data_IF_376527176514
#
_entry.id   IF_376527176514
#
_cell.length_a   1.000
_cell.length_b   1.000
_cell.length_c   1.000
_cell.angle_alpha   90.00
_cell.angle_beta   90.00
_cell.angle_gamma   90.00
#
_symmetry.space_group_name_H-M   'P 1'
#
loop_
_entity.id
_entity.type
_entity.pdbx_description
1 polymer ?
#
# COMPACT_ATOMS: atom_id res chain seq x y z
N UNK A 1 -12.30 64.53 6.97
CA UNK A 1 -11.61 63.70 6.68
C UNK A 1 -11.85 62.13 5.95
N UNK A 2 -12.24 62.66 4.55
CA UNK A 2 -11.50 63.28 3.59
C UNK A 2 -9.72 63.37 3.53
N UNK A 3 -9.34 62.66 2.54
CA UNK A 3 -8.17 62.49 1.69
C UNK A 3 -7.97 60.67 1.75
N UNK A 4 -8.43 59.66 0.52
CA UNK A 4 -7.67 58.96 0.35
C UNK A 4 -8.66 58.02 -1.00
N UNK A 5 -8.39 58.72 -1.75
CA UNK A 5 -9.32 58.36 -2.90
C UNK A 5 -8.99 59.74 -3.87
N UNK A 6 -7.21 60.28 -4.38
CA UNK A 6 -6.83 60.84 -5.41
C UNK A 6 -5.36 60.55 -5.53
N UNK A 7 -5.07 59.56 -6.45
CA UNK A 7 -4.11 59.32 -7.33
C UNK A 7 -4.17 58.77 -8.74
N UNK A 8 -5.21 59.42 -9.37
CA UNK A 8 -5.32 58.96 -10.78
C UNK A 8 -6.13 60.37 -10.99
N UNK A 9 -4.94 60.71 -12.28
CA UNK A 9 -5.23 61.71 -12.88
C UNK A 9 -4.21 63.26 -12.51
N UNK A 10 -2.77 62.87 -12.92
CA UNK A 10 -2.31 64.18 -13.04
C UNK A 10 -0.95 63.87 -13.65
N UNK A 11 -1.26 63.84 -15.33
CA UNK A 11 -0.40 64.84 -16.27
C UNK A 11 -0.83 64.04 -17.19
N UNK A 12 -2.10 65.43 -17.74
CA UNK A 12 -2.15 65.20 -18.79
C UNK A 12 -2.08 66.82 -19.16
N UNK A 13 -2.17 67.36 -20.39
CA UNK A 13 -2.26 68.68 -21.04
C UNK A 13 -0.84 69.84 -20.18
N UNK A 14 -0.24 69.88 -21.55
CA UNK A 14 0.25 71.78 -21.82
C UNK A 14 0.48 71.41 -23.35
N UNK A 15 -0.42 71.97 -24.22
CA UNK A 15 -0.96 73.16 -24.81
C UNK A 15 -0.15 73.56 -25.16
N UNK A 16 -0.47 73.90 -26.83
CA UNK A 16 0.17 74.88 -27.91
C UNK A 16 1.70 74.33 -28.34
N UNK A 17 1.92 74.17 -30.03
CA UNK A 17 0.86 74.71 -30.90
C UNK A 17 1.37 75.86 -31.86
N UNK A 18 2.24 75.26 -32.77
CA UNK A 18 2.34 76.25 -33.83
C UNK A 18 3.28 75.49 -35.33
N UNK A 19 2.44 75.47 -36.28
CA UNK A 19 2.77 75.17 -37.83
C UNK A 19 4.03 75.74 -38.45
N UNK A 20 4.19 75.30 -39.07
CA UNK A 20 5.68 75.47 -40.57
C UNK A 20 5.73 74.33 -41.43
N UNK A 21 5.27 75.04 -42.50
CA UNK A 21 5.67 73.79 -44.20
C UNK A 21 7.08 73.91 -44.27
N UNK A 22 7.61 73.10 -45.11
CA UNK A 22 8.55 73.17 -45.41
C UNK A 22 8.88 71.86 -46.42
N UNK A 23 8.23 71.88 -48.03
CA UNK A 23 8.63 70.12 -48.71
C UNK A 23 10.31 70.17 -49.08
N UNK A 24 10.32 69.07 -49.79
CA UNK A 24 11.91 68.35 -50.16
C UNK A 24 12.73 67.90 -50.18
N UNK A 25 12.78 66.48 -50.29
CA UNK A 25 13.26 65.41 -50.52
C UNK A 25 15.15 65.07 -50.11
N UNK A 26 15.39 64.39 -49.05
CA UNK A 26 16.56 63.81 -48.63
C UNK A 26 16.75 62.10 -48.01
N UNK A 27 16.34 60.86 -48.74
CA UNK A 27 16.94 59.67 -48.49
C UNK A 27 16.39 59.21 -47.50
N UNK A 28 16.08 57.52 -47.36
CA UNK A 28 16.17 56.78 -46.52
C UNK A 28 17.28 57.07 -45.44
N UNK A 29 16.77 57.63 -44.20
CA UNK A 29 17.29 57.01 -43.19
C UNK A 29 17.73 55.42 -42.74
N UNK A 30 19.14 55.35 -42.21
CA UNK A 30 19.62 54.02 -41.77
C UNK A 30 18.13 53.08 -40.37
N UNK A 31 18.06 52.37 -41.54
CA UNK A 31 16.88 51.50 -40.22
C UNK A 31 18.13 51.33 -38.97
N UNK A 32 17.95 51.77 -38.06
CA UNK A 32 18.26 50.91 -36.56
C UNK A 32 18.39 49.64 -36.51
N UNK A 33 19.45 48.91 -36.77
CA UNK A 33 18.84 47.42 -36.77
C UNK A 33 18.81 46.99 -35.16
N UNK A 34 17.65 46.66 -34.66
CA UNK A 34 17.81 45.89 -33.65
C UNK A 34 17.89 44.60 -33.49
N UNK A 35 18.62 44.04 -33.16
CA UNK A 35 19.02 42.77 -32.58
C UNK A 35 17.87 42.57 -31.62
N UNK A 36 17.21 41.63 -31.94
CA UNK A 36 16.53 40.66 -30.76
C UNK A 36 16.87 39.91 -29.27
N UNK A 37 16.54 40.29 -28.60
CA UNK A 37 16.81 39.27 -27.40
C UNK A 37 16.33 38.25 -27.72
N UNK A 38 17.29 37.20 -27.27
CA UNK A 38 16.53 36.21 -27.29
C UNK A 38 15.67 35.77 -26.35
N UNK A 39 14.34 35.53 -26.97
CA UNK A 39 13.34 34.93 -25.78
C UNK A 39 13.67 33.56 -25.38
N UNK A 40 14.07 33.73 -24.32
CA UNK A 40 13.87 31.49 -23.73
C UNK A 40 12.97 30.96 -24.31
N UNK A 41 14.00 29.92 -25.06
CA UNK A 41 12.81 29.02 -25.95
C UNK A 41 12.11 28.38 -24.59
N UNK A 42 10.70 27.83 -24.49
CA UNK A 42 10.35 27.39 -23.28
C UNK A 42 10.91 25.42 -23.80
N UNK A 43 11.31 25.45 -22.91
CA UNK A 43 11.97 23.33 -22.87
C UNK A 43 11.02 23.12 -23.15
N UNK A 44 11.26 22.06 -23.97
CA UNK A 44 10.24 20.98 -24.47
C UNK A 44 9.96 20.39 -23.19
N UNK A 45 8.42 20.49 -22.83
CA UNK A 45 8.18 19.94 -21.44
C UNK A 45 8.13 18.12 -22.28
N UNK A 46 8.79 17.42 -21.35
CA UNK A 46 9.01 16.29 -21.47
C UNK A 46 7.86 15.43 -21.07
N UNK A 47 7.25 15.38 -22.85
CA UNK A 47 6.20 14.44 -22.73
C UNK A 47 6.53 12.77 -22.02
N UNK A 48 6.60 12.67 -20.31
CA UNK A 48 6.60 11.74 -20.16
C UNK A 48 5.18 10.72 -20.38
N UNK A 49 5.70 9.31 -21.34
CA UNK A 49 4.78 8.42 -21.99
C UNK A 49 4.24 7.58 -20.42
N UNK A 50 3.31 7.83 -20.52
CA UNK A 50 2.10 7.07 -19.74
C UNK A 50 2.75 5.35 -19.31
N UNK A 51 2.63 5.49 -18.42
CA UNK A 51 3.42 3.69 -17.51
C UNK A 51 2.46 2.73 -18.39
N UNK A 52 2.85 1.32 -18.59
CA UNK A 52 2.30 0.67 -19.24
C UNK A 52 0.90 0.08 -18.14
N UNK A 53 -0.47 0.09 -19.07
CA UNK A 53 -1.85 0.22 -18.33
C UNK A 53 -2.10 1.28 -17.95
N UNK A 54 -1.59 2.68 -18.29
CA UNK A 54 -2.61 3.98 -18.35
C UNK A 54 -2.39 4.66 -19.32
N UNK A 55 -3.42 4.73 -20.28
CA UNK A 55 -3.61 5.46 -21.77
C UNK A 55 -3.14 6.84 -21.84
N UNK A 56 -2.81 7.60 -22.89
CA UNK A 56 -2.63 8.99 -22.61
C UNK A 56 -4.09 9.55 -22.74
N UNK A 57 -4.70 8.85 -22.59
CA UNK A 57 -6.22 9.65 -22.14
C UNK A 57 -6.66 9.75 -21.12
N UNK A 58 -5.83 9.08 -19.95
CA UNK A 58 -5.90 8.61 -18.70
C UNK A 58 -7.17 7.38 -18.28
N UNK A 59 -7.62 6.89 -19.04
CA UNK A 59 -8.16 5.53 -19.05
C UNK A 59 -6.89 4.45 -18.54
N UNK A 60 -7.52 3.31 -17.11
CA UNK A 60 -6.57 2.74 -16.50
C UNK A 60 -7.47 1.20 -17.29
N UNK A 61 -6.20 0.33 -17.93
CA UNK A 61 -6.09 -1.13 -18.10
C UNK A 61 -5.59 -2.04 -16.87
N UNK A 62 -6.58 -2.57 -15.83
CA UNK A 62 -5.73 -3.09 -14.76
C UNK A 62 -5.13 -3.83 -15.06
N UNK A 63 -5.10 -5.02 -15.72
CA UNK A 63 -4.65 -6.62 -16.72
C UNK A 63 -3.23 -6.01 -17.07
N UNK A 64 -3.23 -5.07 -17.74
CA UNK A 64 -2.15 -4.38 -18.03
C UNK A 64 -0.78 -3.95 -17.31
N UNK A 65 -1.52 -2.95 -16.41
CA UNK A 65 -1.04 -2.35 -14.98
C UNK A 65 -0.59 -3.38 -14.00
N UNK A 66 -1.33 -4.61 -13.96
CA UNK A 66 -0.65 -5.72 -13.03
C UNK A 66 0.25 -6.45 -13.62
N UNK A 67 0.01 -6.55 -15.05
CA UNK A 67 1.83 -7.07 -15.41
C UNK A 67 2.89 -6.64 -15.49
N UNK A 68 2.65 -5.41 -16.08
CA UNK A 68 3.89 -4.42 -15.40
C UNK A 68 4.04 -4.20 -14.00
N UNK A 69 3.32 -4.07 -13.24
CA UNK A 69 3.63 -4.08 -12.08
C UNK A 69 4.56 -5.10 -11.41
N UNK A 70 4.15 -6.43 -11.79
CA UNK A 70 4.87 -7.84 -11.73
C UNK A 70 6.34 -8.04 -12.21
N UNK A 71 6.22 -7.43 -13.47
CA UNK A 71 7.63 -7.35 -14.27
C UNK A 71 8.19 -6.45 -13.73
N UNK A 72 8.30 -5.28 -13.03
CA UNK A 72 8.69 -4.47 -12.42
C UNK A 72 9.45 -4.77 -11.07
N UNK A 73 8.88 -5.87 -10.56
CA UNK A 73 9.32 -6.48 -9.33
C UNK A 73 10.00 -7.76 -9.51
N UNK A 74 9.97 -8.25 -10.81
CA UNK A 74 11.22 -9.83 -11.09
C UNK A 74 12.59 -9.46 -10.53
N UNK A 75 12.73 -10.33 -10.09
CA UNK A 75 14.06 -10.57 -9.59
C UNK A 75 14.96 -8.95 -8.76
N UNK A 76 14.16 -8.64 -8.08
CA UNK A 76 14.50 -7.49 -7.60
C UNK A 76 13.79 -7.82 -5.84
N UNK A 77 14.82 -7.43 -5.06
CA UNK A 77 14.60 -7.06 -3.50
C UNK A 77 13.38 -6.16 -3.00
N UNK A 78 12.56 -6.30 -2.43
CA UNK A 78 11.78 -5.22 -2.07
C UNK A 78 11.47 -5.53 -0.58
N UNK A 79 10.40 -4.38 -0.03
CA UNK A 79 9.45 -4.60 0.88
C UNK A 79 7.97 -4.29 0.64
N UNK A 80 6.77 -4.50 0.65
CA UNK A 80 6.07 -4.39 0.93
C UNK A 80 5.05 -4.48 2.16
N UNK A 81 4.26 -3.43 2.29
CA UNK A 81 3.28 -3.09 3.19
C UNK A 81 1.66 -3.01 3.11
N UNK A 82 1.29 -3.53 3.67
CA UNK A 82 0.12 -3.74 3.97
C UNK A 82 -0.76 -3.63 4.94
N UNK A 83 -2.03 -2.54 5.47
CA UNK A 83 -2.60 -2.34 5.98
C UNK A 83 -4.12 -1.90 6.02
N UNK A 84 -5.16 -2.28 6.56
CA UNK A 84 -6.17 -2.65 6.21
C UNK A 84 -7.10 -2.41 7.67
N UNK A 85 -8.23 -1.58 7.79
CA UNK A 85 -8.79 -1.09 9.25
C UNK A 85 -10.18 -0.95 8.84
N UNK A 86 -11.33 -1.44 9.67
CA UNK A 86 -12.69 -1.01 9.61
C UNK A 86 -13.01 -1.15 10.83
N UNK A 87 -13.47 0.58 11.06
CA UNK A 87 -14.13 0.84 12.39
C UNK A 87 -15.45 1.19 12.13
N UNK A 88 -16.20 0.93 13.28
CA UNK A 88 -17.28 0.81 13.32
C UNK A 88 -17.74 2.45 14.65
N UNK A 89 -18.76 3.34 14.34
CA UNK A 89 -19.22 4.62 15.12
C UNK A 89 -20.06 4.00 15.79
N UNK A 90 -20.08 3.27 16.86
CA UNK A 90 -21.19 2.68 17.75
C UNK A 90 -22.08 3.76 17.94
N UNK A 91 -23.37 4.37 17.68
CA UNK A 91 -24.63 5.01 18.54
C UNK A 91 -24.13 4.84 19.82
N UNK A 92 -24.85 5.81 20.28
CA UNK A 92 -24.96 5.83 21.98
C UNK A 92 -26.16 4.96 22.39
N UNK A 93 -26.21 3.94 23.39
CA UNK A 93 -27.52 3.31 23.58
C UNK A 93 -28.48 4.54 24.36
N UNK A 94 -29.48 4.24 24.19
CA UNK A 94 -30.58 5.14 24.52
C UNK A 94 -30.01 5.61 25.85
N UNK A 95 -29.61 7.13 25.79
CA UNK A 95 -29.68 7.44 27.34
C UNK A 95 -27.93 7.32 27.72
N UNK A 96 -27.45 7.42 26.54
CA UNK A 96 -25.35 7.58 27.03
C UNK A 96 -24.77 8.55 26.40
N UNK A 97 -23.36 9.29 26.79
CA UNK A 97 -23.37 10.13 26.59
C UNK A 97 -22.08 10.08 24.97
N UNK A 98 -21.51 8.71 24.95
CA UNK A 98 -20.38 8.73 23.99
C UNK A 98 -20.64 7.63 22.79
N UNK A 99 -20.48 7.98 21.77
CA UNK A 99 -20.49 7.27 20.19
C UNK A 99 -18.69 6.58 20.33
N UNK A 100 -18.45 5.54 20.40
CA UNK A 100 -17.37 4.51 20.32
C UNK A 100 -16.80 4.43 18.67
N UNK A 101 -15.58 4.76 18.39
CA UNK A 101 -14.88 4.51 17.07
C UNK A 101 -14.50 3.05 17.78
N UNK A 102 -14.88 1.94 17.18
CA UNK A 102 -14.07 1.11 17.87
C UNK A 102 -13.49 0.07 16.09
N UNK A 103 -12.22 -0.28 15.93
CA UNK A 103 -11.44 -1.12 15.06
C UNK A 103 -12.26 -2.59 15.45
N UNK A 104 -13.20 -3.15 14.72
CA UNK A 104 -13.83 -4.18 14.09
C UNK A 104 -13.48 -5.08 13.41
N UNK A 105 -12.22 -4.55 12.19
CA UNK A 105 -11.71 -5.76 11.46
C UNK A 105 -10.34 -5.15 11.06
N UNK A 106 -9.33 -5.31 11.53
CA UNK A 106 -7.79 -5.12 11.31
C UNK A 106 -7.24 -6.39 10.31
N UNK A 107 -6.54 -5.85 9.50
CA UNK A 107 -5.20 -6.81 8.86
C UNK A 107 -4.03 -5.86 8.66
N UNK A 108 -3.10 -6.53 9.13
CA UNK A 108 -1.79 -6.02 8.78
C UNK A 108 -0.70 -7.04 7.93
N UNK A 109 -0.08 -6.65 6.95
CA UNK A 109 0.72 -7.50 6.75
C UNK A 109 2.26 -6.67 6.22
N UNK A 110 3.18 -7.71 6.51
CA UNK A 110 4.99 -7.09 5.94
C UNK A 110 5.54 -7.96 5.33
N UNK A 111 5.63 -7.95 4.15
CA UNK A 111 6.46 -8.79 3.40
C UNK A 111 7.82 -8.40 3.06
N UNK A 112 9.19 -8.42 3.14
CA UNK A 112 10.33 -8.82 2.71
C UNK A 112 10.55 -9.86 1.84
N UNK A 113 11.32 -9.05 0.32
CA UNK A 113 12.14 -10.12 -0.55
C UNK A 113 13.18 -9.80 -1.17
N UNK A 114 14.08 -10.91 -0.97
CA UNK A 114 15.46 -10.48 -1.56
C UNK A 114 15.51 -10.94 -3.10
N UNK A 115 16.46 -10.70 -4.05
CA UNK A 115 16.87 -10.68 -4.96
C UNK A 115 16.97 -12.24 -5.66
N UNK A 116 17.18 -13.10 -4.54
CA UNK A 116 17.52 -14.30 -4.73
C UNK A 116 15.76 -15.17 -4.83
N UNK A 117 14.77 -14.25 -4.33
CA UNK A 117 13.07 -14.95 -4.56
C UNK A 117 12.91 -15.44 -3.00
N UNK A 118 13.92 -15.47 -1.73
CA UNK A 118 13.87 -15.47 -1.01
C UNK A 118 12.94 -14.52 -0.10
N UNK A 119 11.89 -14.87 1.43
CA UNK A 119 10.87 -13.98 1.41
C UNK A 119 10.37 -14.12 3.30
N UNK A 120 10.54 -13.04 3.41
CA UNK A 120 9.69 -12.89 4.84
C UNK A 120 8.22 -12.26 5.16
N UNK A 121 7.50 -12.80 5.82
CA UNK A 121 5.94 -12.24 5.87
C UNK A 121 5.33 -12.05 6.97
N UNK A 122 5.28 -11.39 7.84
CA UNK A 122 4.40 -11.30 9.14
C UNK A 122 3.11 -11.15 8.94
N UNK A 123 1.94 -11.51 9.53
CA UNK A 123 1.05 -11.28 9.17
C UNK A 123 0.06 -11.12 10.81
N UNK A 124 -0.83 -10.08 11.07
CA UNK A 124 -1.52 -10.05 12.14
C UNK A 124 -3.72 -9.39 11.68
N UNK A 125 -3.89 -10.34 11.90
CA UNK A 125 -5.35 -9.86 11.73
C UNK A 125 -6.49 -10.29 13.13
N UNK A 126 -7.23 -9.38 12.68
CA UNK A 126 -8.66 -9.70 14.06
C UNK A 126 -9.26 -11.00 14.05
N UNK A 127 -8.85 -11.61 15.24
CA UNK A 127 -9.58 -13.44 15.49
C UNK A 127 -8.16 -14.07 14.80
N UNK A 128 -7.25 -13.75 14.82
CA UNK A 128 -6.16 -14.44 13.76
C UNK A 128 -4.89 -14.48 15.59
N UNK A 129 -4.48 -15.78 15.87
CA UNK A 129 -3.22 -15.33 16.28
C UNK A 129 -2.22 -15.57 15.15
N UNK A 130 -1.28 -14.25 15.30
CA UNK A 130 -0.34 -13.93 14.20
C UNK A 130 0.51 -15.11 13.81
N UNK A 131 1.43 -14.60 12.84
CA UNK A 131 2.06 -15.53 12.26
C UNK A 131 3.52 -14.97 11.61
N UNK A 132 4.48 -15.69 11.15
CA UNK A 132 5.35 -15.44 10.57
C UNK A 132 5.50 -16.24 9.31
N UNK A 133 5.94 -16.14 8.41
CA UNK A 133 6.52 -17.14 6.80
C UNK A 133 7.69 -16.44 6.93
N UNK A 134 8.87 -17.25 6.83
CA UNK A 134 9.90 -16.90 6.00
C UNK A 134 10.09 -18.40 4.55
N UNK A 135 11.00 -18.45 3.52
CA UNK A 135 10.93 -19.41 2.78
C UNK A 135 12.40 -19.07 1.81
N UNK A 136 13.05 -19.63 1.62
CA UNK A 136 14.63 -20.17 0.73
C UNK A 136 14.34 -20.74 -0.01
N UNK A 137 15.48 -21.01 -0.39
CA UNK A 137 15.58 -22.42 -1.33
C UNK A 137 15.95 -23.76 -0.63
N UNK A 138 15.62 -23.82 0.58
CA UNK A 138 16.10 -25.24 1.62
C UNK A 138 14.38 -25.35 1.66
N UNK A 139 13.45 -24.37 1.68
CA UNK A 139 11.94 -24.45 2.09
C UNK A 139 11.07 -23.33 2.46
N UNK A 140 9.83 -23.69 3.00
CA UNK A 140 8.90 -23.16 3.27
C UNK A 140 8.39 -23.34 5.04
N UNK A 141 8.98 -22.61 6.01
CA UNK A 141 8.62 -22.67 6.90
C UNK A 141 8.04 -21.40 7.60
N UNK A 142 7.01 -22.20 8.47
CA UNK A 142 6.01 -21.19 9.49
C UNK A 142 5.86 -21.44 10.66
N UNK A 143 6.18 -20.07 11.65
CA UNK A 143 5.72 -19.83 12.89
C UNK A 143 4.27 -19.29 13.00
N UNK A 144 3.38 -20.05 13.97
CA UNK A 144 2.24 -19.65 14.06
C UNK A 144 2.77 -19.71 15.77
N UNK A 145 1.90 -18.42 16.27
CA UNK A 145 1.63 -18.09 17.93
C UNK A 145 0.57 -19.11 17.80
N UNK A 146 0.36 -19.84 19.00
CA UNK A 146 -0.89 -20.61 19.65
C UNK A 146 -1.09 -20.59 21.08
N UNK A 147 -2.16 -20.31 21.49
CA UNK A 147 -2.59 -19.94 23.08
C UNK A 147 -1.85 -21.25 24.17
N UNK A 148 -1.24 -22.07 23.67
CA UNK A 148 -0.09 -22.81 24.06
C UNK A 148 1.62 -22.60 24.03
N UNK A 149 1.96 -21.74 22.97
CA UNK A 149 3.17 -21.49 22.83
C UNK A 149 3.65 -21.37 21.10
N UNK A 150 4.63 -21.30 20.63
CA UNK A 150 5.17 -21.49 19.07
C UNK A 150 5.07 -22.47 18.67
N UNK A 151 3.98 -22.84 17.17
CA UNK A 151 4.25 -24.13 16.62
C UNK A 151 5.01 -24.26 15.14
N UNK A 152 5.61 -24.82 14.88
CA UNK A 152 6.22 -24.91 13.07
C UNK A 152 5.89 -25.73 12.51
N UNK A 153 5.81 -25.22 10.93
CA UNK A 153 5.15 -26.11 10.10
C UNK A 153 6.29 -25.59 8.83
N UNK A 154 6.92 -27.01 8.59
CA UNK A 154 7.74 -26.84 6.79
C UNK A 154 6.33 -27.68 5.87
N UNK A 155 6.58 -26.78 4.82
CA UNK A 155 5.78 -26.44 3.95
C UNK A 155 6.36 -27.36 2.43
N UNK A 156 5.67 -28.28 1.74
CA UNK A 156 6.55 -28.69 0.81
C UNK A 156 6.27 -27.95 -0.55
N UNK A 157 6.62 -27.92 -1.42
CA UNK A 157 6.35 -26.99 -2.87
C UNK A 157 7.34 -25.73 -2.84
N UNK A 158 7.43 -25.13 -4.09
CA UNK A 158 8.15 -24.09 -4.95
C UNK A 158 7.90 -22.41 -3.83
N UNK A 159 8.56 -22.21 -2.95
CA UNK A 159 8.52 -20.90 -2.80
C UNK A 159 7.99 -19.63 -3.35
N UNK A 160 6.73 -18.98 -3.29
CA UNK A 160 6.95 -18.11 -4.40
C UNK A 160 6.04 -17.02 -3.27
N UNK A 161 6.84 -15.58 -3.34
CA UNK A 161 6.31 -14.53 -2.58
C UNK A 161 4.90 -14.10 -3.50
N UNK A 162 4.79 -13.86 -4.61
CA UNK A 162 3.61 -13.49 -5.44
C UNK A 162 2.27 -13.88 -5.14
N UNK A 163 2.26 -14.84 -4.35
CA UNK A 163 0.50 -15.36 -3.92
C UNK A 163 0.28 -14.55 -2.91
N UNK A 164 1.24 -13.76 -1.69
CA UNK A 164 0.88 -13.08 -0.63
C UNK A 164 0.50 -11.80 -1.08
N UNK A 165 1.18 -11.32 -2.38
CA UNK A 165 0.77 -9.80 -2.87
C UNK A 165 -0.74 -9.84 -3.28
N UNK A 166 -1.39 -8.83 -3.10
CA UNK A 166 -3.02 -7.92 -2.99
C UNK A 166 -3.11 -6.98 -4.21
N UNK A 167 -2.14 -7.07 -5.13
CA UNK A 167 -1.66 -5.56 -5.92
C UNK A 167 -3.06 -5.94 -7.10
N UNK A 168 -3.11 -7.45 -7.73
CA UNK A 168 -4.81 -7.56 -8.69
C UNK A 168 -5.65 -7.50 -7.92
N UNK A 169 -6.22 -8.10 -6.83
CA UNK A 169 -7.08 -7.91 -6.02
C UNK A 169 -7.77 -6.85 -5.57
N UNK A 170 -6.83 -6.29 -5.21
CA UNK A 170 -7.10 -4.32 -5.05
C UNK A 170 -7.28 -3.50 -6.01
N UNK A 171 -6.86 -3.69 -6.99
CA UNK A 171 -6.79 -2.50 -8.24
C UNK A 171 -8.44 -3.47 -8.75
N UNK A 172 -8.66 -4.69 -8.80
CA UNK A 172 -9.55 -5.07 -8.97
C UNK A 172 -11.08 -4.70 -8.47
N UNK A 173 -10.71 -4.44 -6.89
CA UNK A 173 -11.67 -4.28 -6.00
C UNK A 173 -12.39 -2.77 -5.97
N UNK A 174 -11.16 -1.97 -6.37
CA UNK A 174 -10.97 -0.62 -5.97
C UNK A 174 -11.10 0.68 -7.02
N UNK A 175 -10.08 0.22 -7.80
CA UNK A 175 -10.04 1.00 -8.90
C UNK A 175 -11.11 0.40 -10.30
N UNK A 176 -12.20 0.76 -10.51
CA UNK A 176 -12.82 1.28 -11.72
C UNK A 176 -12.16 1.57 -12.89
N UNK A 177 -12.02 1.41 -14.43
CA UNK A 177 -12.18 1.28 -15.36
C UNK A 177 -12.30 3.21 -15.56
N UNK A 178 -13.80 3.20 -15.65
CA UNK A 178 -14.24 4.46 -15.60
C UNK A 178 -14.18 5.46 -14.42
N UNK A 179 -14.18 6.83 -14.68
CA UNK A 179 -14.24 7.39 -13.51
C UNK A 179 -12.66 7.66 -13.09
N UNK A 180 -11.49 7.04 -13.64
CA UNK A 180 -10.14 7.49 -13.14
C UNK A 180 -9.35 8.82 -13.25
N UNK A 181 -9.26 9.39 -12.50
CA UNK A 181 -8.48 10.75 -12.94
C UNK A 181 -6.93 10.72 -12.84
N UNK A 182 -6.40 10.63 -14.21
CA UNK A 182 -5.04 10.61 -14.04
C UNK A 182 -4.00 11.55 -14.30
N UNK A 183 -3.52 11.99 -13.17
CA UNK A 183 -2.18 13.43 -12.99
C UNK A 183 -0.92 12.68 -12.74
N UNK A 184 -0.06 13.55 -13.21
CA UNK A 184 1.74 13.57 -12.74
C UNK A 184 1.40 14.12 -11.50
N UNK A 185 2.54 13.70 -11.01
CA UNK A 185 2.90 14.19 -9.29
C UNK A 185 4.59 14.05 -8.92
N UNK A 186 5.65 14.52 -8.67
CA UNK A 186 6.88 14.53 -7.93
C UNK A 186 7.22 14.59 -6.74
N UNK A 187 7.54 13.54 -6.28
CA UNK A 187 7.74 13.32 -4.37
C UNK A 187 8.83 12.50 -4.72
N UNK A 188 9.55 13.56 -3.29
CA UNK A 188 11.12 13.03 -3.42
C UNK A 188 11.71 12.53 -4.56
N UNK A 189 11.87 13.61 -5.19
CA UNK A 189 12.82 13.95 -6.79
C UNK A 189 12.23 12.59 -7.72
N UNK A 190 11.19 11.52 -7.52
CA UNK A 190 10.60 10.69 -8.01
C UNK A 190 9.61 11.60 -8.98
N UNK A 191 8.98 11.19 -10.28
CA UNK A 191 7.45 11.50 -11.07
C UNK A 191 6.82 10.01 -11.02
N UNK A 192 5.43 10.62 -10.36
CA UNK A 192 4.42 9.28 -10.52
C UNK A 192 3.17 9.62 -11.10
N UNK A 193 2.25 8.15 -11.86
CA UNK A 193 1.28 8.49 -12.19
C UNK A 193 0.44 8.30 -11.09
N UNK A 194 0.00 9.17 -10.73
CA UNK A 194 -1.71 9.46 -9.66
C UNK A 194 -2.69 8.79 -10.57
N UNK A 195 -3.49 7.68 -10.15
CA UNK A 195 -4.70 7.44 -10.36
C UNK A 195 -6.11 7.46 -9.39
N UNK A 196 -6.58 8.45 -9.76
CA UNK A 196 -7.81 8.98 -8.64
C UNK A 196 -8.79 8.85 -8.75
N UNK A 197 -10.03 8.04 -7.87
CA UNK A 197 -11.01 7.95 -8.13
C UNK A 197 -11.85 8.14 -7.26
N UNK A 198 -13.02 8.94 -7.14
CA UNK A 198 -14.19 8.90 -6.30
C UNK A 198 -15.42 8.47 -6.31
N UNK A 199 -15.89 7.61 -7.61
CA UNK A 199 -17.03 7.19 -7.54
C UNK A 199 -16.44 5.77 -7.03
N UNK A 200 -17.43 4.98 -5.83
CA UNK A 200 -17.00 3.49 -5.83
C UNK A 200 -17.66 2.65 -6.76
N UNK A 201 -16.49 1.70 -7.26
CA UNK A 201 -16.92 0.53 -8.01
C UNK A 201 -18.27 -0.08 -7.76
N UNK A 202 -19.06 -0.61 -8.61
CA UNK A 202 -20.78 -0.94 -8.32
C UNK A 202 -20.40 -2.23 -8.15
N UNK A 203 -19.46 -3.23 -7.95
CA UNK A 203 -19.16 -4.14 -7.18
C UNK A 203 -19.12 -4.22 -5.52
N UNK A 204 -18.64 -2.85 -5.49
CA UNK A 204 -18.67 -2.24 -3.61
C UNK A 204 -19.73 -1.78 -3.48
N UNK A 205 -20.36 -0.57 -4.57
CA UNK A 205 -21.68 -0.50 -4.19
C UNK A 205 -22.85 -0.96 -4.02
N UNK A 206 -22.40 -2.16 -4.79
CA UNK A 206 -24.15 -2.74 -4.53
C UNK A 206 -24.04 -4.13 -3.50
N UNK A 207 -22.44 -4.55 -3.19
CA UNK A 207 -22.09 -5.75 -2.43
C UNK A 207 -22.68 -5.82 -1.20
N UNK A 208 -23.79 -5.04 -0.87
CA UNK A 208 -24.78 -5.68 0.29
C UNK A 208 -26.17 -4.63 0.45
N UNK A 209 -27.04 -5.08 0.10
CA UNK A 209 -28.81 -4.03 -0.63
C UNK A 209 -29.09 -3.35 0.44
N UNK A 210 -28.41 -3.10 1.68
CA UNK A 210 -28.45 -2.05 2.68
C UNK A 210 -27.59 -1.58 2.98
N UNK A 211 -26.66 -0.98 1.84
CA UNK A 211 -24.90 -0.35 2.46
C UNK A 211 -25.04 0.80 1.33
N UNK A 212 -24.82 2.10 1.68
CA UNK A 212 -24.47 3.35 1.05
C UNK A 212 -23.60 3.92 1.21
N UNK A 213 -22.84 4.20 0.22
CA UNK A 213 -21.39 4.44 0.62
C UNK A 213 -21.27 5.85 0.42
N UNK A 214 -20.23 6.47 1.45
CA UNK A 214 -20.02 8.27 0.83
C UNK A 214 -18.76 8.06 1.26
N UNK A 215 -18.14 9.23 0.79
CA UNK A 215 -16.76 9.86 0.98
C UNK A 215 -16.05 9.09 0.44
N UNK A 216 -15.97 8.11 -0.93
CA UNK A 216 -15.49 7.42 -1.40
C UNK A 216 -13.85 7.93 -2.36
N UNK A 217 -12.68 7.56 -1.51
CA UNK A 217 -12.02 7.86 -2.50
C UNK A 217 -11.02 6.75 -2.82
N UNK A 218 -10.45 6.73 -3.92
CA UNK A 218 -9.28 5.57 -4.22
C UNK A 218 -8.20 6.43 -4.67
N UNK A 219 -6.97 5.96 -4.49
CA UNK A 219 -5.49 6.46 -4.73
C UNK A 219 -4.36 5.65 -5.52
N UNK A 220 -4.09 5.53 -6.43
CA UNK A 220 -3.04 4.47 -6.19
C UNK A 220 -1.83 5.36 -7.14
N UNK A 221 -0.24 5.20 -6.75
CA UNK A 221 0.61 5.99 -7.40
C UNK A 221 1.53 5.02 -8.07
N UNK A 222 1.66 4.92 -9.40
CA UNK A 222 2.29 4.12 -10.31
C UNK A 222 3.64 4.73 -10.62
N UNK A 223 4.84 4.01 -11.43
CA UNK A 223 6.31 4.91 -11.57
C UNK A 223 5.71 4.45 -13.18
N UNK A 224 7.04 5.56 -13.80
CA UNK A 224 7.27 4.49 -15.26
C UNK A 224 6.79 3.74 -15.93
N UNK A 225 7.54 3.12 -15.07
CA UNK A 225 7.71 1.50 -15.59
C UNK A 225 6.47 0.23 -15.08
N UNK A 226 5.68 1.02 -14.76
CA UNK A 226 4.57 0.32 -14.21
C UNK A 226 3.78 -0.36 -12.91
N UNK A 227 5.29 0.10 -12.15
CA UNK A 227 5.34 -0.43 -10.74
C UNK A 227 4.43 0.63 -9.76
N UNK A 228 3.21 -0.32 -9.33
CA UNK A 228 2.24 0.55 -8.44
C UNK A 228 2.67 0.81 -6.95
N UNK A 229 3.54 2.02 -6.32
CA UNK A 229 4.11 1.69 -5.42
C UNK A 229 3.30 2.05 -4.21
N UNK A 230 2.01 2.32 -4.34
CA UNK A 230 1.26 2.91 -3.28
C UNK A 230 -0.35 2.45 -4.10
N UNK A 231 -1.13 1.95 -3.02
CA UNK A 231 -2.76 2.10 -3.28
C UNK A 231 -3.02 2.79 -1.10
N UNK A 232 -4.10 4.48 -1.38
CA UNK A 232 -4.67 4.48 -0.26
C UNK A 232 -6.12 4.29 -0.80
N UNK A 233 -7.04 3.56 0.00
CA UNK A 233 -8.35 3.74 -0.02
C UNK A 233 -9.10 4.21 1.05
N UNK A 234 -10.16 4.76 1.02
CA UNK A 234 -11.29 5.47 2.02
C UNK A 234 -12.24 5.30 1.76
N UNK A 235 -12.78 4.94 2.32
CA UNK A 235 -14.79 4.98 1.68
C UNK A 235 -15.48 5.43 3.78
N UNK A 236 -16.66 5.33 3.89
CA UNK A 236 -17.40 5.29 4.48
C UNK A 236 -18.05 4.33 4.17
N UNK A 237 -19.43 3.69 4.90
CA UNK A 237 -20.73 2.98 4.17
C UNK A 237 -21.73 2.53 5.80
N UNK A 238 -22.99 2.80 4.95
CA UNK A 238 -23.68 2.81 6.53
C UNK A 238 -24.04 1.55 6.63
N UNK A 239 -24.56 0.85 6.77
CA UNK A 239 -24.97 -0.79 7.21
C UNK A 239 -26.07 -0.85 8.65
N UNK A 240 -27.54 -0.79 7.82
CA UNK A 240 -28.58 -0.16 8.92
C UNK A 240 -28.17 0.92 9.66
N UNK A 241 -28.38 1.27 10.58
CA UNK A 241 -27.62 2.22 11.95
C UNK A 241 -25.99 2.42 12.37
N UNK A 242 -25.32 1.72 12.32
CA UNK A 242 -23.68 1.60 12.03
C UNK A 242 -23.67 2.31 11.00
N UNK A 243 -22.34 3.32 11.36
CA UNK A 243 -21.70 4.27 10.47
C UNK A 243 -19.88 3.41 10.64
N UNK A 244 -20.05 3.34 9.47
CA UNK A 244 -18.37 2.13 9.16
C UNK A 244 -17.54 3.01 8.41
N UNK A 245 -16.43 3.39 8.97
CA UNK A 245 -15.05 3.66 8.02
C UNK A 245 -14.41 2.46 7.69
N UNK A 246 -13.88 3.15 6.35
CA UNK A 246 -13.03 1.91 5.93
C UNK A 246 -11.96 2.55 5.40
N UNK A 247 -10.26 2.18 5.70
CA UNK A 247 -9.11 2.47 5.35
C UNK A 247 -8.56 1.22 4.81
N UNK A 248 -7.95 1.40 3.89
CA UNK A 248 -6.87 0.45 3.35
C UNK A 248 -5.45 1.51 2.74
N UNK A 249 -4.72 0.38 2.89
CA UNK A 249 -3.04 1.05 2.12
C UNK A 249 -2.33 -0.13 2.04
N UNK A 250 -1.82 0.01 0.66
CA UNK A 250 -0.53 -0.75 0.03
C UNK A 250 0.33 -0.12 0.06
N UNK A 251 1.69 -0.39 -0.02
CA UNK A 251 3.08 0.26 -0.34
C UNK A 251 4.05 -0.91 -0.40
N UNK A 252 5.07 -0.15 -1.60
CA UNK A 252 6.09 -1.01 -2.01
C UNK A 252 7.42 -0.10 -1.52
N UNK A 253 8.27 -0.02 -0.43
CA UNK A 253 9.81 0.30 -0.75
C UNK A 253 10.97 -0.82 -1.03
N UNK A 254 12.29 0.01 -1.00
CA UNK A 254 13.26 -0.64 -0.38
C UNK A 254 13.72 -1.40 -1.94
N UNK A 255 13.00 -1.03 -2.90
CA UNK A 255 13.23 -1.80 -4.40
C UNK A 255 14.73 -1.48 -4.44
N UNK A 256 15.42 -2.79 -4.97
CA UNK A 256 16.60 -3.12 -4.79
C UNK A 256 17.85 -3.00 -3.41
N UNK A 257 16.98 -2.06 -2.52
CA UNK A 257 17.72 -1.57 -1.13
C UNK A 257 17.17 -2.35 -0.35
N UNK A 258 16.70 -3.79 -0.57
CA UNK A 258 16.13 -4.39 1.16
C UNK A 258 16.78 -5.56 1.03
N UNK A 259 17.33 -5.76 1.94
CA UNK A 259 18.41 -7.25 2.42
C UNK A 259 17.14 -8.66 3.42
N UNK A 260 17.60 -9.25 3.46
CA UNK A 260 17.15 -10.14 4.31
C UNK A 260 17.49 -11.61 4.46
N UNK A 261 17.76 -11.47 5.80
CA UNK A 261 18.74 -12.72 6.51
C UNK A 261 17.95 -13.44 7.13
N UNK A 262 18.46 -15.11 6.60
CA UNK A 262 17.73 -15.69 7.73
C UNK A 262 17.57 -15.88 8.92
N UNK A 263 16.31 -16.19 9.27
CA UNK A 263 15.73 -16.01 10.54
C UNK A 263 16.00 -17.24 11.66
N UNK A 264 17.10 -17.14 12.68
CA UNK A 264 17.36 -17.72 13.66
C UNK A 264 16.86 -19.26 14.33
N UNK A 265 15.15 -18.94 14.03
CA UNK A 265 14.31 -20.08 14.71
C UNK A 265 14.05 -21.19 13.70
N UNK A 266 14.66 -20.54 12.11
CA UNK A 266 14.94 -21.66 11.09
C UNK A 266 16.11 -22.64 10.77
N UNK A 267 17.04 -21.99 11.57
CA UNK A 267 18.02 -23.24 12.31
C UNK A 267 18.32 -24.08 12.90
N UNK A 268 16.93 -23.85 13.46
CA UNK A 268 16.85 -25.18 14.74
C UNK A 268 16.04 -26.18 13.70
N UNK A 269 15.22 -26.14 12.70
CA UNK A 269 14.53 -26.62 11.65
C UNK A 269 14.99 -27.70 10.43
N UNK A 270 16.28 -26.90 10.11
CA UNK A 270 17.48 -27.71 9.48
C UNK A 270 18.48 -28.85 9.71
N UNK A 271 17.86 -30.27 9.44
CA UNK A 271 18.75 -31.02 9.59
C UNK A 271 19.94 -31.03 9.49
N UNK A 272 20.74 -31.90 9.53
CA UNK A 272 22.72 -31.48 9.68
C UNK A 272 23.46 -31.31 7.88
N UNK A 273 22.01 -31.71 7.11
CA UNK A 273 22.55 -32.27 5.55
C UNK A 273 21.90 -31.25 4.86
N UNK A 274 21.67 -29.87 5.77
CA UNK A 274 21.04 -28.66 5.01
C UNK A 274 19.32 -28.88 4.28
N UNK A 275 18.98 -30.14 5.08
CA UNK A 275 17.03 -30.19 4.23
C UNK A 275 16.32 -30.01 5.55
N UNK A 276 15.35 -29.56 5.23
CA UNK A 276 14.01 -29.71 6.35
C UNK A 276 13.29 -30.87 6.67
N UNK A 277 13.69 -30.82 7.84
CA UNK A 277 12.74 -31.92 8.34
C UNK A 277 11.17 -32.22 8.03
N UNK A 278 10.54 -32.78 7.35
CA UNK A 278 9.28 -33.10 6.96
C UNK A 278 8.74 -33.34 8.51
N UNK A 279 7.85 -32.43 9.19
CA UNK A 279 7.13 -33.01 10.68
C UNK A 279 7.46 -32.68 11.59
N UNK A 280 8.37 -31.81 12.08
CA UNK A 280 9.29 -31.21 13.23
C UNK A 280 7.69 -30.70 13.30
N UNK A 281 7.57 -31.02 14.42
CA UNK A 281 6.71 -29.60 15.17
C UNK A 281 6.99 -29.47 16.94
N UNK A 282 8.26 -29.20 16.44
CA UNK A 282 8.67 -28.31 17.86
C UNK A 282 7.69 -27.09 18.79
N UNK A 283 7.08 -28.06 19.98
CA UNK A 283 6.64 -27.41 20.76
C UNK A 283 7.21 -26.55 21.88
N UNK A 284 7.71 -25.30 21.52
CA UNK A 284 8.67 -24.97 22.59
C UNK A 284 7.47 -24.62 24.00
N UNK A 285 7.50 -25.33 24.98
CA UNK A 285 6.60 -26.02 26.08
C UNK A 285 7.52 -24.49 27.05
N UNK A 286 7.51 -23.67 27.31
CA UNK A 286 7.64 -23.12 28.41
C UNK A 286 7.45 -23.67 29.67
N UNK A 287 8.63 -24.36 30.23
CA UNK A 287 8.64 -24.99 31.38
C UNK A 287 8.10 -24.23 33.12
N UNK A 288 7.09 -24.62 33.54
CA UNK A 288 6.60 -24.21 34.54
C UNK A 288 8.21 -24.51 35.71
N UNK A 289 8.10 -23.33 36.62
CA UNK A 289 9.06 -23.77 37.43
C UNK A 289 8.47 -24.30 38.40
N UNK A 290 8.52 -25.61 38.58
CA UNK A 290 8.86 -26.57 39.72
C UNK A 290 9.64 -26.38 40.33
N UNK A 291 9.10 -25.60 41.90
CA UNK A 291 9.58 -25.76 43.38
C UNK A 291 9.68 -27.28 43.64
N UNK A 292 10.55 -28.09 43.54
CA UNK A 292 10.24 -29.55 44.02
C UNK A 292 9.88 -29.40 45.69
N UNK A 293 8.82 -29.75 46.01
CA UNK A 293 8.53 -30.19 47.74
C UNK A 293 8.49 -31.81 47.25
N UNK A 294 9.55 -32.35 48.06
CA UNK A 294 9.80 -33.60 48.25
C UNK A 294 8.61 -34.19 49.43
N UNK A 295 8.04 -35.21 49.14
CA UNK A 295 7.38 -36.19 49.63
C UNK A 295 6.41 -37.79 49.18
N UNK A 296 7.93 -38.54 49.82
CA UNK A 296 8.16 -39.94 49.64
C UNK A 296 6.60 -40.68 50.03
N UNK A 297 6.27 -41.23 49.31
CA UNK A 297 5.40 -42.57 50.19
C UNK A 297 5.68 -43.87 49.14
N UNK A 298 5.59 -44.60 49.76
CA UNK A 298 6.18 -46.09 49.39
C UNK A 298 5.33 -46.95 49.32
N UNK A 299 4.66 -47.33 48.07
CA UNK A 299 3.84 -48.88 47.44
C UNK A 299 2.95 -49.71 48.38
N UNK A 300 2.04 -50.60 47.74
CA UNK A 300 2.36 -51.40 46.86
C UNK A 300 1.37 -52.17 46.13
N UNK A 301 1.66 -52.38 44.67
CA UNK A 301 0.74 -53.21 43.49
C UNK A 301 -0.05 -54.44 44.50
N UNK A 302 -1.18 -54.34 44.12
CA UNK A 302 -1.84 -55.60 43.90
C UNK A 302 -2.59 -55.85 42.00
N UNK A 303 -2.03 -56.62 41.29
CA UNK A 303 -2.11 -57.70 40.36
C UNK A 303 -3.37 -58.41 40.65
N UNK A 304 -4.21 -58.97 40.07
CA UNK A 304 -4.85 -60.23 39.37
C UNK A 304 -5.92 -59.87 38.33
N UNK A 305 -5.41 -60.96 37.32
CA UNK A 305 -6.22 -60.79 36.04
C UNK A 305 -7.48 -61.22 36.31
N UNK A 306 -8.64 -61.09 34.77
CA UNK A 306 -9.49 -62.21 34.30
C UNK A 306 -9.29 -62.10 33.10
N UNK A 307 -9.88 -63.47 32.10
CA UNK A 307 -9.55 -64.21 31.17
C UNK A 307 -10.92 -63.80 29.89
N UNK A 308 -10.55 -63.83 29.02
CA UNK A 308 -11.48 -64.49 28.17
C UNK A 308 -12.79 -63.74 27.22
N UNK A 309 -12.91 -64.07 26.15
CA UNK A 309 -14.52 -63.32 25.58
C UNK A 309 -14.24 -63.18 23.73
N UNK A 310 -14.01 -64.09 23.14
CA UNK A 310 -13.63 -63.82 21.48
C UNK A 310 -15.29 -63.81 20.98
N UNK A 311 -15.74 -63.05 20.00
CA UNK A 311 -16.33 -63.49 18.47
C UNK A 311 -16.71 -62.05 17.78
#
# INVERSE_FOLDING_TARGET
MARWLALVALFVVALAGCSALAPDDAGPTPAETVTPVAVPADTPTETLSPPPGVAANGSVSPGALIRAHFAALDDRSFTWRLDYRRSVDRSAPVGGETASNVSVDVAERRLRVADDGSYRLTRRMTGMVGGTVYADDTGRYVRGARSNGTGYRVGTGEPSYRHYLRTGQTLGRYFPVEGSAVSTVARDGRTYYRVHVTAPPRTLAEGHAKQTITDYAATAYVTPEGLVRAVVVEYEYTLTDDRVAVSFRSEYRGVDETDLARPDWVADLIDDGGTATPGATTTTTQSPTATADAATDTSPRTATPTDGGTR
#
